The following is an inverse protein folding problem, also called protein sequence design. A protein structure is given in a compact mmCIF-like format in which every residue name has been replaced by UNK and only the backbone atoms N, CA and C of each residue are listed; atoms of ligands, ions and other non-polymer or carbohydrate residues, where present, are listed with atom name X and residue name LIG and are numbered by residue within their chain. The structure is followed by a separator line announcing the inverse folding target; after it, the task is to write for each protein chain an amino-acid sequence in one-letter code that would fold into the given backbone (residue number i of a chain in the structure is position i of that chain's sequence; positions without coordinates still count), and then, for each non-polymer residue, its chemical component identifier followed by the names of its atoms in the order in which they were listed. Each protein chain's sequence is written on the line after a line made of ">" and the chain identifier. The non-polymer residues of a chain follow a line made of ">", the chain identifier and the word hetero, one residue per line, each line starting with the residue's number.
data_IF_857380746971
#
_entry.id   IF_857380746971
#
_cell.length_a   1.000
_cell.length_b   1.000
_cell.length_c   1.000
_cell.angle_alpha   90.00
_cell.angle_beta   90.00
_cell.angle_gamma   90.00
#
_symmetry.space_group_name_H-M   'P 1'
#
loop_
_entity.id
_entity.type
_entity.pdbx_description
1 polymer ?
#
# COMPACT_ATOMS: atom_id res chain seq x y z
N UNK A 1 8.38 8.13 -23.53
CA UNK A 1 7.54 7.15 -22.80
C UNK A 1 8.29 7.03 -21.78
N UNK A 2 7.83 7.15 -20.35
CA UNK A 2 8.15 7.37 -19.11
C UNK A 2 8.13 5.69 -18.80
N UNK A 3 9.69 4.91 -18.30
CA UNK A 3 9.41 3.34 -18.23
C UNK A 3 9.01 3.45 -17.13
N UNK A 4 8.03 2.57 -16.97
CA UNK A 4 7.25 1.58 -15.90
C UNK A 4 8.31 0.82 -14.81
N UNK A 5 8.32 1.12 -13.86
CA UNK A 5 9.13 -0.09 -13.20
C UNK A 5 9.05 -1.35 -12.60
N UNK A 6 10.13 -2.49 -13.00
CA UNK A 6 9.71 -3.51 -13.01
C UNK A 6 8.99 -4.30 -11.60
N UNK A 7 8.97 -3.68 -10.52
CA UNK A 7 8.31 -3.99 -9.59
C UNK A 7 7.70 -2.28 -8.55
N UNK A 8 6.39 -2.74 -7.76
CA UNK A 8 5.66 -1.72 -7.31
C UNK A 8 4.82 -2.25 -6.26
N UNK A 9 4.36 -0.81 -5.58
CA UNK A 9 3.97 -1.76 -4.55
C UNK A 9 2.48 -1.17 -4.70
N UNK A 10 1.09 -1.99 -4.48
CA UNK A 10 -0.12 -1.37 -4.36
C UNK A 10 -0.36 -1.28 -3.26
N UNK A 11 -1.18 -0.54 -2.28
CA UNK A 11 -1.80 -0.59 -0.53
C UNK A 11 -3.13 -0.57 -0.92
N UNK A 12 -3.89 -1.47 -0.69
CA UNK A 12 -5.38 -1.61 -0.33
C UNK A 12 -5.98 -0.26 0.75
N UNK A 13 -6.55 0.51 -0.60
CA UNK A 13 -7.14 1.29 0.08
C UNK A 13 -8.42 1.68 1.44
N UNK A 14 -8.67 2.52 2.03
CA UNK A 14 -10.09 2.36 3.01
C UNK A 14 -10.55 2.32 2.27
N UNK A 15 -11.88 1.07 2.22
CA UNK A 15 -12.98 0.22 1.67
C UNK A 15 -12.67 -0.23 0.34
N UNK A 16 -11.99 -0.44 0.12
CA UNK A 16 -11.22 -1.15 -1.26
C UNK A 16 -11.49 -2.99 -0.88
N UNK A 17 -11.73 -3.65 -1.55
CA UNK A 17 -11.85 -5.28 -1.47
C UNK A 17 -10.25 -5.35 -2.18
N UNK A 18 -9.78 -6.57 -1.45
CA UNK A 18 -8.42 -7.08 -2.17
C UNK A 18 -8.76 -7.58 -3.80
N UNK A 19 -9.66 -8.09 -3.71
CA UNK A 19 -10.03 -8.22 -5.38
C UNK A 19 -9.91 -6.88 -5.96
N UNK A 20 -10.72 -5.26 -5.63
CA UNK A 20 -10.13 -4.65 -6.27
C UNK A 20 -9.28 -3.98 -6.56
N UNK A 21 -7.96 -4.04 -5.46
CA UNK A 21 -7.08 -3.85 -5.64
C UNK A 21 -5.81 -4.70 -6.59
N UNK A 22 -6.36 -6.20 -6.61
CA UNK A 22 -5.50 -7.13 -7.26
C UNK A 22 -6.42 -6.62 -8.90
N UNK A 23 -7.21 -6.39 -9.38
CA UNK A 23 -7.77 -5.70 -10.43
C UNK A 23 -7.10 -4.49 -10.96
N UNK A 24 -6.73 -3.89 -9.93
CA UNK A 24 -5.93 -2.48 -10.55
C UNK A 24 -4.30 -2.72 -10.30
N UNK A 25 -3.93 -3.60 -10.31
CA UNK A 25 -2.90 -4.01 -10.29
C UNK A 25 -2.44 -4.36 -11.94
N UNK A 26 -3.40 -5.57 -11.83
CA UNK A 26 -3.73 -6.01 -13.26
C UNK A 26 -3.42 -5.00 -14.67
N UNK A 27 -4.77 -3.83 -14.72
CA UNK A 27 -5.04 -3.04 -15.11
C UNK A 27 -3.88 -1.93 -15.50
N UNK A 28 -2.93 -2.09 -14.78
CA UNK A 28 -2.07 -1.54 -15.03
C UNK A 28 -0.35 -1.95 -15.60
N UNK A 29 -0.63 -3.76 -15.53
CA UNK A 29 0.35 -4.45 -16.18
C UNK A 29 1.28 -5.34 -15.29
N UNK A 30 0.60 -5.57 -13.85
CA UNK A 30 1.58 -6.04 -13.01
C UNK A 30 0.68 -7.03 -12.16
N UNK A 31 1.71 -8.35 -11.69
CA UNK A 31 1.47 -9.26 -11.09
C UNK A 31 1.47 -9.62 -9.84
N UNK A 32 0.62 -9.68 -9.00
CA UNK A 32 1.16 -9.58 -7.65
C UNK A 32 2.25 -10.88 -7.11
N UNK A 33 3.19 -10.35 -6.53
CA UNK A 33 4.22 -11.50 -6.09
C UNK A 33 4.29 -11.74 -4.61
N UNK A 34 4.01 -11.03 -4.05
CA UNK A 34 4.11 -11.02 -2.10
C UNK A 34 3.25 -10.03 -1.77
N UNK A 35 2.17 -10.73 -1.00
CA UNK A 35 1.49 -9.74 0.52
C UNK A 35 2.15 -9.18 1.51
N UNK A 36 2.09 -8.06 1.88
CA UNK A 36 2.69 -7.71 3.16
C UNK A 36 1.45 -6.71 3.99
N UNK A 37 1.67 -6.67 5.53
CA UNK A 37 0.42 -6.01 6.25
C UNK A 37 1.77 -5.24 6.95
N UNK A 38 1.73 -3.81 6.75
CA UNK A 38 2.42 -2.72 6.76
C UNK A 38 1.79 -2.10 8.02
N UNK A 39 2.72 -1.76 9.19
CA UNK A 39 1.50 -0.81 10.51
C UNK A 39 2.20 0.31 9.91
N UNK A 40 1.04 1.21 9.90
CA UNK A 40 0.91 2.60 9.94
C UNK A 40 1.13 3.73 10.91
N UNK A 41 1.94 4.11 11.09
CA UNK A 41 1.86 5.27 12.38
C UNK A 41 1.70 6.30 12.30
N UNK A 42 1.03 7.36 12.89
CA UNK A 42 0.45 8.78 12.52
C UNK A 42 1.24 9.34 13.72
N UNK A 43 1.21 10.86 13.37
CA UNK A 43 2.24 12.08 14.26
C UNK A 43 0.68 12.69 15.04
N UNK A 44 0.63 12.34 16.27
CA UNK A 44 -0.56 13.12 16.99
C UNK A 44 0.07 13.86 18.18
N UNK A 45 -0.22 15.29 18.33
CA UNK A 45 0.15 16.31 19.36
C UNK A 45 -0.31 15.88 20.43
N UNK A 46 -0.22 15.68 21.28
CA UNK A 46 -0.63 15.44 22.75
C UNK A 46 0.09 16.54 23.85
N UNK A 47 -0.65 16.71 24.57
CA UNK A 47 -0.12 18.04 25.99
C UNK A 47 1.33 19.13 25.05
N UNK A 48 1.31 19.00 23.68
CA UNK A 48 2.20 19.81 23.17
C UNK A 48 3.42 19.45 22.58
N UNK A 49 3.33 18.37 22.98
CA UNK A 49 4.62 17.69 22.47
C UNK A 49 3.99 16.77 20.84
N UNK A 50 4.36 16.20 19.71
CA UNK A 50 4.31 15.24 19.09
C UNK A 50 5.05 13.77 19.12
N UNK A 51 4.25 12.97 19.04
CA UNK A 51 4.09 11.62 19.66
C UNK A 51 3.95 10.83 18.15
N UNK A 52 4.70 9.90 18.21
CA UNK A 52 4.20 8.66 16.94
C UNK A 52 3.67 7.79 17.62
N UNK A 53 2.43 7.51 17.16
CA UNK A 53 1.26 6.49 17.46
C UNK A 53 0.88 5.58 16.56
N UNK A 54 0.63 4.57 16.79
CA UNK A 54 -0.01 3.64 15.80
C UNK A 54 -1.32 3.67 15.47
N UNK A 55 -1.78 3.47 14.37
CA UNK A 55 -2.79 4.01 13.73
C UNK A 55 -3.53 2.79 13.21
N UNK A 56 -3.26 2.42 12.05
CA UNK A 56 -3.78 0.51 11.68
C UNK A 56 -2.51 0.18 10.82
N UNK A 57 -3.01 -1.53 10.42
CA UNK A 57 -2.14 -2.01 9.52
C UNK A 57 -2.72 -1.70 8.33
N UNK A 58 -2.18 -1.81 7.26
CA UNK A 58 -2.67 -1.68 5.67
C UNK A 58 -1.92 -2.64 5.11
N UNK A 59 -2.72 -3.68 4.23
CA UNK A 59 -2.43 -4.31 3.06
C UNK A 59 -1.58 -3.99 2.33
N UNK A 60 -0.24 -4.37 1.89
CA UNK A 60 0.26 -3.97 0.42
C UNK A 60 0.67 -5.01 -0.27
N UNK A 61 0.47 -4.96 -1.56
CA UNK A 61 1.19 -6.38 -2.26
C UNK A 61 1.92 -5.53 -3.23
N UNK A 62 3.40 -6.53 -3.43
CA UNK A 62 4.43 -6.25 -4.12
C UNK A 62 3.85 -6.93 -5.95
N UNK A 63 3.82 -6.23 -6.68
CA UNK A 63 3.54 -6.38 -8.05
C UNK A 63 4.40 -6.65 -8.78
N UNK A 64 4.67 -7.59 -9.67
CA UNK A 64 6.05 -7.39 -10.62
C UNK A 64 5.46 -6.99 -12.06
N UNK A 65 6.28 -6.45 -12.91
CA UNK A 65 5.60 -6.04 -13.91
C UNK A 65 5.94 -6.73 -15.73
N UNK A 66 4.45 -7.21 -15.99
CA UNK A 66 4.52 -8.25 -17.32
C UNK A 66 5.58 -7.61 -18.59
#
# INVERSE_FOLDING_TARGET
>A
MEKKPKKMKFEVQPGESLSACLDRMASQGYTPVRRMEEPVFIEVKKNGKITQEYHEQRIVFEGKLL
#
